data_IF_874673440606
#
_entry.id   IF_874673440606
#
_cell.length_a   1.000
_cell.length_b   1.000
_cell.length_c   1.000
_cell.angle_alpha   90.00
_cell.angle_beta   90.00
_cell.angle_gamma   90.00
#
_symmetry.space_group_name_H-M   'P 1'
#
loop_
_entity.id
_entity.type
_entity.pdbx_description
1 polymer ?
#
# COMPACT_ATOMS: atom_id res chain seq x y z
N UNK A 1 61.56 23.90 -7.93
CA UNK A 1 60.23 24.06 -6.82
C UNK A 1 59.59 24.39 -8.19
N UNK A 2 58.76 22.94 -8.66
CA UNK A 2 58.10 22.21 -9.99
C UNK A 2 56.56 22.31 -9.03
N UNK A 3 55.20 23.03 -8.72
CA UNK A 3 54.09 22.87 -8.74
C UNK A 3 53.70 22.80 -10.31
N UNK A 4 52.71 21.12 -10.23
CA UNK A 4 51.88 21.02 -11.47
C UNK A 4 50.86 20.31 -10.92
N UNK A 5 49.62 20.70 -10.39
CA UNK A 5 48.23 20.71 -10.03
C UNK A 5 48.05 18.75 -10.83
N UNK A 6 47.51 18.34 -9.32
CA UNK A 6 46.77 16.93 -9.57
C UNK A 6 45.34 17.77 -9.73
N UNK A 7 45.08 17.59 -10.75
CA UNK A 7 43.34 17.42 -11.46
C UNK A 7 42.87 16.49 -10.65
N UNK A 8 42.17 16.33 -9.82
CA UNK A 8 40.69 15.78 -9.17
C UNK A 8 39.92 15.82 -9.60
N UNK A 9 39.36 14.76 -11.07
CA UNK A 9 38.52 14.54 -11.29
C UNK A 9 36.99 14.21 -10.00
N UNK A 10 36.85 15.30 -9.53
CA UNK A 10 35.16 14.75 -8.86
C UNK A 10 34.42 14.29 -9.58
N UNK A 11 34.31 12.98 -9.57
CA UNK A 11 32.87 12.13 -9.66
C UNK A 11 31.85 12.47 -9.28
N UNK A 12 31.28 13.94 -9.13
CA UNK A 12 29.74 13.97 -8.82
C UNK A 12 28.73 12.47 -9.65
N UNK A 13 28.65 11.87 -8.19
CA UNK A 13 28.00 10.64 -8.01
C UNK A 13 26.47 11.18 -8.50
N UNK A 14 25.58 11.27 -9.81
CA UNK A 14 24.38 11.70 -9.99
C UNK A 14 23.32 10.14 -9.32
N UNK A 15 23.02 11.18 -8.20
CA UNK A 15 22.09 10.17 -7.69
C UNK A 15 20.88 10.54 -7.93
N UNK A 16 20.28 9.61 -9.06
CA UNK A 16 19.46 10.08 -9.92
C UNK A 16 18.21 9.91 -9.17
N UNK A 17 17.65 10.90 -8.91
CA UNK A 17 16.26 10.67 -8.11
C UNK A 17 14.90 10.10 -8.27
N UNK A 18 14.86 8.97 -8.10
CA UNK A 18 13.97 7.98 -8.50
C UNK A 18 12.23 8.22 -8.02
N UNK A 19 12.25 9.62 -8.22
CA UNK A 19 10.68 10.72 -8.38
C UNK A 19 10.38 11.39 -9.88
N UNK A 20 11.30 10.60 -10.57
CA UNK A 20 11.16 11.54 -12.19
C UNK A 20 9.56 10.71 -13.19
N UNK A 21 8.92 9.51 -12.81
CA UNK A 21 7.88 9.10 -13.17
C UNK A 21 6.87 10.18 -13.30
N UNK A 22 5.88 10.41 -14.15
CA UNK A 22 4.59 11.02 -14.42
C UNK A 22 4.13 10.46 -14.13
N UNK A 23 3.10 10.60 -12.52
CA UNK A 23 2.01 10.33 -12.40
C UNK A 23 0.71 10.71 -13.11
N UNK A 24 0.54 9.89 -13.77
CA UNK A 24 -0.27 9.94 -14.35
C UNK A 24 -1.54 8.92 -13.91
N UNK A 25 -3.10 9.20 -14.41
CA UNK A 25 -4.02 8.18 -14.81
C UNK A 25 -4.73 8.40 -15.66
N UNK A 26 -5.42 7.53 -17.10
CA UNK A 26 -5.48 7.68 -17.90
C UNK A 26 -4.51 8.97 -19.09
N UNK A 27 -3.64 9.16 -18.30
CA UNK A 27 -2.61 9.70 -19.21
C UNK A 27 -2.73 11.54 -19.34
N UNK A 28 -3.47 11.44 -17.71
CA UNK A 28 -3.54 12.73 -17.00
C UNK A 28 -2.86 12.99 -15.78
N UNK A 29 -2.53 13.97 -15.31
CA UNK A 29 -1.74 13.93 -14.10
C UNK A 29 -3.02 14.09 -13.00
N UNK A 30 -2.59 13.29 -11.99
CA UNK A 30 -3.66 13.40 -11.11
C UNK A 30 -4.20 14.38 -10.06
N UNK A 31 -5.48 14.23 -10.60
CA UNK A 31 -6.27 15.47 -9.83
C UNK A 31 -6.91 14.98 -8.24
N UNK A 32 -6.76 15.45 -7.26
CA UNK A 32 -6.88 15.89 -5.99
C UNK A 32 -7.70 17.04 -5.19
N UNK A 33 -8.58 16.74 -4.28
CA UNK A 33 -8.76 17.87 -3.45
C UNK A 33 -7.87 17.67 -2.05
N UNK A 34 -6.85 18.40 -1.86
CA UNK A 34 -5.89 18.66 -0.76
C UNK A 34 -6.67 19.44 0.45
N UNK A 35 -6.24 18.79 1.56
CA UNK A 35 -6.54 19.73 2.70
C UNK A 35 -6.03 21.44 2.38
N UNK A 36 -7.12 22.23 2.92
CA UNK A 36 -6.09 23.50 3.19
C UNK A 36 -6.22 24.03 1.87
N UNK A 37 -5.96 23.40 0.91
CA UNK A 37 -5.34 23.87 -0.99
C UNK A 37 -6.52 24.33 -1.85
N UNK A 38 -7.53 23.58 -1.48
CA UNK A 38 -8.83 23.09 -2.71
C UNK A 38 -8.14 21.94 -3.76
N UNK A 39 -8.81 21.62 -4.91
CA UNK A 39 -8.15 20.96 -5.87
C UNK A 39 -6.40 21.30 -6.50
N UNK A 40 -6.27 20.77 -6.27
CA UNK A 40 -4.38 20.45 -7.49
C UNK A 40 -4.49 19.64 -8.11
N UNK A 41 -3.65 19.39 -8.98
CA UNK A 41 -3.22 18.51 -9.72
C UNK A 41 -1.49 18.21 -9.58
N UNK A 42 -1.20 16.75 -8.94
CA UNK A 42 0.01 15.77 -8.51
C UNK A 42 0.18 15.16 -10.17
N UNK A 43 1.57 15.68 -10.48
CA UNK A 43 2.23 15.60 -11.59
C UNK A 43 2.90 14.17 -11.24
N UNK A 44 3.78 14.15 -10.04
CA UNK A 44 4.72 13.21 -9.88
C UNK A 44 5.12 13.11 -8.62
N UNK A 45 5.62 12.16 -8.26
CA UNK A 45 6.13 12.03 -6.65
C UNK A 45 6.78 12.75 -5.78
N UNK A 46 7.93 13.66 -6.28
CA UNK A 46 8.21 14.64 -5.72
C UNK A 46 7.28 15.96 -5.21
N UNK A 47 6.39 16.04 -6.05
CA UNK A 47 5.06 17.17 -5.61
C UNK A 47 4.61 17.23 -4.64
N UNK A 48 4.04 15.53 -4.54
CA UNK A 48 3.33 14.74 -3.53
C UNK A 48 3.84 14.61 -2.68
N UNK A 49 4.86 14.28 -2.09
CA UNK A 49 5.63 14.29 -1.18
C UNK A 49 6.13 15.32 -0.54
N UNK A 50 6.50 16.36 -1.11
CA UNK A 50 6.46 18.05 -0.91
C UNK A 50 5.13 18.35 -0.12
N UNK A 51 4.36 18.37 -0.87
CA UNK A 51 2.88 18.65 -0.33
C UNK A 51 2.56 17.80 1.09
N UNK A 52 2.90 16.56 1.34
CA UNK A 52 2.16 16.01 2.24
C UNK A 52 3.41 16.60 3.51
N UNK A 53 4.72 16.33 3.42
CA UNK A 53 5.43 17.22 4.27
C UNK A 53 4.78 18.81 5.24
N UNK A 54 4.36 19.33 4.12
CA UNK A 54 3.66 20.52 5.10
C UNK A 54 2.54 20.30 5.65
N UNK A 55 2.31 18.87 6.00
CA UNK A 55 0.98 18.65 6.99
C UNK A 55 -0.20 18.12 5.82
N UNK A 56 -0.21 18.38 4.68
CA UNK A 56 -1.42 18.11 3.49
C UNK A 56 -2.07 16.99 3.20
N UNK A 57 -3.21 16.26 3.35
CA UNK A 57 -3.32 15.38 3.47
C UNK A 57 -4.55 15.50 2.10
N UNK A 58 -4.63 13.95 1.04
CA UNK A 58 -5.34 13.80 0.00
C UNK A 58 -6.93 13.77 0.46
N UNK A 59 -7.74 14.23 0.45
CA UNK A 59 -9.75 14.30 0.73
C UNK A 59 -10.31 13.34 0.05
N UNK A 60 -10.03 13.72 -1.59
CA UNK A 60 -10.91 13.17 -2.33
C UNK A 60 -10.27 13.31 -3.69
N UNK A 61 -10.36 12.32 -4.80
CA UNK A 61 -10.18 12.91 -6.41
C UNK A 61 -11.35 12.88 -7.39
N UNK A 62 -11.16 14.09 -7.66
CA UNK A 62 -12.90 14.72 -8.28
C UNK A 62 -12.75 13.96 -9.51
N UNK A 63 -14.17 13.74 -10.28
CA UNK A 63 -14.09 13.37 -11.59
C UNK A 63 -13.28 12.05 -12.02
N UNK A 64 -12.84 11.13 -11.14
CA UNK A 64 -12.72 10.10 -11.50
C UNK A 64 -13.68 8.89 -11.57
N UNK A 65 -13.39 8.13 -12.68
CA UNK A 65 -13.77 7.36 -12.40
C UNK A 65 -13.59 6.03 -11.69
N UNK A 66 -14.46 4.85 -10.92
CA UNK A 66 -14.28 3.52 -10.23
C UNK A 66 -12.66 3.10 -10.72
N UNK A 67 -12.24 2.76 -12.06
CA UNK A 67 -11.19 2.27 -12.04
C UNK A 67 -9.72 3.45 -12.05
N UNK A 68 -9.97 4.85 -12.69
CA UNK A 68 -9.15 5.61 -12.89
C UNK A 68 -9.33 6.16 -10.95
N UNK A 69 -9.89 6.14 -10.36
CA UNK A 69 -9.65 6.21 -8.94
C UNK A 69 -9.24 5.50 -8.53
N UNK A 70 -8.78 4.25 -8.64
CA UNK A 70 -8.14 2.66 -7.95
C UNK A 70 -6.80 3.39 -8.32
N UNK A 71 -6.51 3.23 -9.46
CA UNK A 71 -5.13 3.60 -10.37
C UNK A 71 -4.45 5.12 -9.24
N UNK A 72 -5.22 6.35 -9.78
CA UNK A 72 -4.39 7.24 -8.84
C UNK A 72 -4.27 6.95 -7.19
N UNK A 73 -5.15 6.48 -6.58
CA UNK A 73 -4.87 5.98 -5.06
C UNK A 73 -3.70 5.31 -5.25
N UNK A 74 -3.70 3.98 -5.54
CA UNK A 74 -2.59 3.24 -6.39
C UNK A 74 -1.27 3.65 -6.19
N UNK A 75 -1.00 4.47 -7.30
CA UNK A 75 -0.20 5.59 -7.87
C UNK A 75 0.68 6.67 -6.54
N UNK A 76 -0.64 7.20 -5.86
CA UNK A 76 -0.35 8.02 -4.77
C UNK A 76 0.53 7.15 -3.56
N UNK A 77 -0.16 5.94 -3.27
CA UNK A 77 0.52 5.22 -1.95
C UNK A 77 1.81 4.90 -2.66
N UNK A 78 1.92 4.25 -3.66
CA UNK A 78 3.49 3.62 -4.08
C UNK A 78 4.44 5.05 -4.10
N UNK A 79 3.94 6.09 -3.92
CA UNK A 79 5.00 6.97 -4.38
C UNK A 79 5.43 7.43 -1.94
N UNK A 80 3.94 7.38 -1.60
CA UNK A 80 4.07 7.50 -0.10
C UNK A 80 5.18 6.09 0.06
N UNK A 81 4.99 5.08 -0.20
CA UNK A 81 6.09 4.16 -0.26
C UNK A 81 7.17 4.02 -0.10
N UNK A 82 7.77 4.89 -1.56
CA UNK A 82 8.84 5.19 -1.97
C UNK A 82 9.58 5.81 -1.05
N UNK A 83 9.20 7.24 -0.42
CA UNK A 83 9.12 8.34 0.35
C UNK A 83 9.19 8.03 1.76
N UNK A 84 8.50 6.88 2.43
CA UNK A 84 8.89 6.18 3.17
C UNK A 84 9.99 5.44 3.50
N UNK A 85 10.62 4.98 2.44
CA UNK A 85 11.54 4.01 2.46
C UNK A 85 12.70 4.26 2.53
N UNK A 86 12.86 6.06 1.46
CA UNK A 86 14.21 6.73 1.50
C UNK A 86 13.90 7.44 2.84
N UNK A 87 13.15 7.95 3.55
CA UNK A 87 13.22 9.04 5.13
C UNK A 87 13.70 7.78 6.19
N UNK A 88 13.78 6.43 5.90
CA UNK A 88 13.74 5.63 7.35
C UNK A 88 15.26 4.90 6.01
N UNK A 89 15.50 5.02 5.48
CA UNK A 89 16.91 4.23 4.92
C UNK A 89 16.61 3.24 4.57
N UNK A 90 15.56 3.21 4.12
CA UNK A 90 15.02 1.38 3.31
C UNK A 90 15.77 1.07 2.18
N UNK A 91 16.17 -0.20 2.11
CA UNK A 91 16.28 -0.81 0.65
C UNK A 91 15.29 -1.76 0.07
N UNK A 92 14.84 -1.88 -0.76
CA UNK A 92 13.71 -2.53 -1.30
C UNK A 92 15.02 -3.43 -1.92
N UNK A 93 13.63 -4.48 -1.42
CA UNK A 93 14.12 -6.29 -1.50
C UNK A 93 12.79 -6.62 -2.60
N UNK A 94 13.75 -7.89 -3.26
CA UNK A 94 12.60 -8.90 -4.21
C UNK A 94 11.67 -9.66 -2.45
N UNK A 95 10.67 -9.75 -2.43
CA UNK A 95 10.84 -10.61 -1.46
C UNK A 95 10.30 -11.98 -1.74
N UNK A 96 10.78 -13.41 -1.24
CA UNK A 96 10.29 -14.70 -2.08
C UNK A 96 9.08 -15.14 -2.34
N UNK A 97 8.80 -15.14 -3.04
CA UNK A 97 7.61 -16.36 -3.47
C UNK A 97 6.64 -16.81 -2.71
N UNK A 98 7.52 -17.39 -1.67
CA UNK A 98 7.13 -18.32 -0.78
C UNK A 98 6.80 -17.27 0.55
N UNK A 99 6.99 -16.64 0.89
CA UNK A 99 7.25 -15.97 2.37
C UNK A 99 5.51 -15.19 2.57
N UNK A 100 4.32 -14.95 1.82
CA UNK A 100 3.59 -14.54 2.15
C UNK A 100 1.93 -14.82 1.30
N UNK A 101 1.57 -15.80 1.56
CA UNK A 101 0.44 -16.76 0.88
C UNK A 101 -0.52 -16.21 1.27
N UNK A 102 -1.78 -16.20 0.15
CA UNK A 102 -2.90 -15.18 0.58
C UNK A 102 -4.09 -16.21 1.54
N UNK A 103 -3.44 -17.56 1.52
CA UNK A 103 -4.26 -18.76 3.11
C UNK A 103 -3.24 -17.64 4.17
N UNK A 104 -2.10 -17.70 4.09
CA UNK A 104 -1.16 -17.18 5.55
C UNK A 104 -1.86 -15.68 6.29
N UNK A 105 -2.32 -14.97 4.60
CA UNK A 105 -3.05 -13.81 5.42
C UNK A 105 -4.34 -14.00 5.75
N UNK A 106 -5.47 -14.65 5.36
CA UNK A 106 -6.62 -14.80 5.57
C UNK A 106 -6.70 -15.72 7.03
N UNK A 107 -5.48 -16.19 7.26
CA UNK A 107 -5.28 -17.28 8.65
C UNK A 107 -5.19 -16.32 9.84
N UNK A 108 -4.25 -15.20 9.46
CA UNK A 108 -3.58 -14.70 10.53
C UNK A 108 -4.14 -12.59 10.33
N UNK A 109 -4.86 -12.23 9.54
CA UNK A 109 -5.19 -10.66 9.13
C UNK A 109 -6.32 -10.69 10.59
N UNK A 110 -5.74 -9.83 10.97
CA UNK A 110 -7.09 -9.18 12.17
C UNK A 110 -8.67 -9.03 10.67
N UNK A 111 -9.74 -9.80 11.92
CA UNK A 111 -11.13 -10.19 11.15
C UNK A 111 -11.62 -8.75 10.30
N UNK A 112 -11.13 -7.48 10.85
CA UNK A 112 -11.30 -5.89 10.40
C UNK A 112 -10.92 -5.43 9.03
N UNK A 113 -9.73 -6.42 8.78
CA UNK A 113 -9.61 -6.84 7.28
C UNK A 113 -10.51 -6.85 6.12
N UNK A 114 -11.16 -7.87 6.85
CA UNK A 114 -12.16 -8.24 5.86
C UNK A 114 -12.90 -7.86 4.94
N UNK A 115 -13.40 -8.31 4.49
CA UNK A 115 -14.31 -7.65 3.21
C UNK A 115 -16.19 -7.08 4.04
N UNK A 116 -16.14 -6.06 3.69
CA UNK A 116 -17.35 -5.05 4.23
C UNK A 116 -17.67 -4.26 2.83
N UNK A 117 -18.70 -4.15 2.25
CA UNK A 117 -18.92 -3.17 1.18
C UNK A 117 -20.25 -2.38 2.22
N UNK A 118 -20.33 -2.36 3.29
CA UNK A 118 -21.02 -1.09 4.23
C UNK A 118 -20.65 -0.80 5.64
N UNK A 119 -21.03 0.27 5.78
CA UNK A 119 -20.49 0.51 7.21
C UNK A 119 -21.20 -0.26 8.41
N UNK A 120 -22.07 -0.99 7.93
CA UNK A 120 -22.85 -1.57 8.99
C UNK A 120 -22.11 -3.48 8.93
N UNK A 121 -21.56 -3.49 7.84
CA UNK A 121 -20.81 -4.66 8.26
C UNK A 121 -19.47 -4.32 8.54
N UNK A 122 -18.82 -3.68 8.44
CA UNK A 122 -17.30 -2.63 9.23
C UNK A 122 -18.00 -2.51 10.68
N UNK A 123 -19.38 -2.20 11.13
CA UNK A 123 -19.47 -1.79 12.82
C UNK A 123 -19.71 -3.51 13.13
N UNK A 124 -20.30 -4.51 12.30
CA UNK A 124 -20.15 -5.73 13.10
C UNK A 124 -18.80 -6.43 13.13
N UNK A 125 -18.20 -6.31 12.12
CA UNK A 125 -16.92 -6.83 12.00
C UNK A 125 -15.90 -6.30 13.56
N UNK A 126 -16.01 -5.01 13.81
CA UNK A 126 -15.34 -4.76 14.80
C UNK A 126 -16.09 -4.73 16.34
N UNK A 127 -17.36 -5.39 16.23
CA UNK A 127 -17.62 -5.59 17.44
C UNK A 127 -18.13 -6.91 17.77
N UNK A 128 -18.47 -7.86 17.16
CA UNK A 128 -18.38 -8.93 17.03
C UNK A 128 -16.85 -10.13 17.06
N UNK A 129 -15.79 -9.49 15.77
CA UNK A 129 -15.02 -10.37 15.53
C UNK A 129 -13.36 -9.71 16.27
N UNK A 130 -13.50 -9.16 17.39
CA UNK A 130 -12.08 -8.71 18.63
C UNK A 130 -11.35 -10.02 18.29
N UNK A 131 -10.11 -9.97 17.99
CA UNK A 131 -8.87 -10.99 18.37
C UNK A 131 -9.26 -11.96 17.27
N UNK A 132 -10.23 -12.06 16.51
CA UNK A 132 -10.35 -12.99 15.20
C UNK A 132 -9.76 -12.96 14.33
N UNK A 133 -9.24 -13.57 13.11
CA UNK A 133 -9.29 -13.51 11.91
C UNK A 133 -10.02 -13.36 10.70
N UNK A 134 -9.38 -13.45 9.72
CA UNK A 134 -10.42 -13.17 8.33
C UNK A 134 -10.92 -14.52 8.27
N UNK A 135 -10.38 -15.60 8.15
CA UNK A 135 -11.13 -17.13 8.06
C UNK A 135 -11.87 -17.62 9.05
N UNK A 136 -12.10 -16.23 10.12
CA UNK A 136 -13.18 -16.89 11.51
C UNK A 136 -14.39 -16.03 11.18
N UNK A 137 -14.24 -14.69 10.21
CA UNK A 137 -15.50 -14.43 9.94
C UNK A 137 -16.08 -15.53 8.66
N UNK A 138 -15.02 -16.28 8.09
CA UNK A 138 -15.70 -16.99 6.84
C UNK A 138 -14.77 -18.48 7.11
N UNK A 139 -15.49 -19.44 7.95
CA UNK A 139 -14.27 -20.37 7.89
C UNK A 139 -14.50 -21.30 6.75
N UNK A 140 -15.32 -21.24 5.88
CA UNK A 140 -15.79 -22.10 4.63
C UNK A 140 -14.44 -21.65 3.74
N UNK A 141 -13.86 -20.06 3.66
CA UNK A 141 -13.01 -19.98 2.91
C UNK A 141 -11.65 -21.03 2.47
N UNK A 142 -11.88 -21.24 1.33
CA UNK A 142 -11.12 -22.25 0.64
C UNK A 142 -9.77 -21.68 -0.54
N UNK A 143 -8.84 -22.15 -0.22
CA UNK A 143 -8.00 -22.22 -1.57
C UNK A 143 -8.67 -22.34 -3.37
N UNK A 144 -8.49 -21.47 -3.78
CA UNK A 144 -8.87 -21.63 -5.67
C UNK A 144 -7.41 -20.33 -6.51
N UNK A 145 -6.72 -21.41 -6.57
CA UNK A 145 -6.12 -20.67 -8.07
C UNK A 145 -5.28 -19.52 -7.58
N UNK A 146 -4.82 -19.72 -6.19
CA UNK A 146 -4.26 -18.37 -5.95
C UNK A 146 -5.09 -17.27 -5.30
N UNK A 147 -6.28 -17.51 -4.70
CA UNK A 147 -7.30 -16.77 -4.25
C UNK A 147 -7.80 -17.68 -3.61
N UNK A 148 -8.62 -17.51 -1.89
CA UNK A 148 -9.22 -17.88 -1.23
C UNK A 148 -10.43 -17.41 -0.79
N UNK A 149 -11.38 -18.38 -1.42
CA UNK A 149 -13.23 -18.67 -2.26
C UNK A 149 -13.98 -18.90 -0.96
N UNK A 150 -15.18 -18.03 -0.32
CA UNK A 150 -16.47 -18.67 0.52
C UNK A 150 -17.48 -18.30 -0.69
N UNK A 151 -18.02 -19.38 -0.66
CA UNK A 151 -19.39 -19.30 -1.21
C UNK A 151 -20.29 -18.86 -0.31
N UNK A 152 -20.13 -18.77 1.04
CA UNK A 152 -21.27 -18.78 1.86
C UNK A 152 -21.44 -17.43 2.40
N UNK A 153 -20.28 -16.78 2.36
CA UNK A 153 -19.92 -15.29 2.82
C UNK A 153 -20.12 -14.58 1.40
N UNK A 154 -20.08 -15.04 0.31
CA UNK A 154 -19.73 -14.50 -0.90
C UNK A 154 -19.09 -13.35 -0.88
N UNK A 155 -17.88 -14.20 -0.55
CA UNK A 155 -16.43 -13.35 -0.34
C UNK A 155 -14.93 -14.01 -0.85
N UNK A 156 -14.17 -13.11 -1.77
CA UNK A 156 -12.93 -13.82 -2.55
C UNK A 156 -12.08 -13.09 -1.94
N UNK A 157 -10.64 -13.48 -1.81
CA UNK A 157 -9.22 -12.55 -1.38
C UNK A 157 -8.44 -13.26 -2.31
N UNK A 158 -7.55 -12.12 -2.67
CA UNK A 158 -6.23 -12.66 -3.00
C UNK A 158 -4.85 -11.37 -2.96
N UNK A 159 -4.03 -12.10 -3.04
CA UNK A 159 -2.60 -11.29 -2.79
C UNK A 159 -2.56 -10.42 -4.28
N UNK A 160 -2.53 -8.79 -3.89
CA UNK A 160 -2.67 -8.51 -5.20
C UNK A 160 -1.28 -8.04 -5.35
N UNK A 161 -0.16 -7.45 -4.29
CA UNK A 161 0.74 -6.87 -4.98
C UNK A 161 1.64 -7.07 -3.14
N UNK A 162 3.08 -7.15 -3.47
CA UNK A 162 3.60 -7.50 -2.11
C UNK A 162 5.27 -6.16 -2.18
N UNK A 163 5.61 -5.46 -1.70
CA UNK A 163 6.62 -4.40 -1.66
C UNK A 163 7.01 -5.11 0.37
N UNK A 164 8.62 -5.42 -0.11
CA UNK A 164 9.46 -5.51 1.35
C UNK A 164 10.52 -4.27 1.36
N UNK A 165 11.15 -4.26 2.43
CA UNK A 165 12.19 -3.46 2.52
C UNK A 165 12.88 -3.73 3.60
N UNK A 166 14.67 -3.77 3.32
CA UNK A 166 15.41 -3.78 4.80
C UNK A 166 15.90 -2.43 5.29
N UNK A 167 16.09 -2.42 5.98
CA UNK A 167 16.87 -1.33 7.16
C UNK A 167 18.46 -1.98 6.83
N UNK A 168 19.72 -1.27 7.50
CA UNK A 168 20.93 -1.48 7.10
C UNK A 168 21.51 -2.38 8.45
N UNK A 169 20.20 -2.43 9.24
CA UNK A 169 20.27 -4.16 10.09
C UNK A 169 20.14 -5.03 10.11
N UNK A 170 19.61 -5.58 8.50
CA UNK A 170 18.81 -6.66 7.99
C UNK A 170 17.37 -6.40 8.60
N UNK A 171 16.89 -6.13 9.24
CA UNK A 171 14.83 -5.98 9.94
C UNK A 171 14.35 -5.67 8.42
N UNK A 172 13.36 -6.74 8.32
CA UNK A 172 12.16 -6.22 7.46
C UNK A 172 11.15 -5.65 7.54
N UNK A 173 10.94 -5.10 6.48
CA UNK A 173 9.57 -4.14 6.51
C UNK A 173 8.80 -4.75 5.40
N UNK A 174 7.76 -5.44 5.39
CA UNK A 174 7.25 -5.88 4.76
C UNK A 174 5.19 -5.27 4.83
N UNK A 175 5.03 -5.16 3.34
CA UNK A 175 3.64 -4.19 2.68
C UNK A 175 2.96 -5.23 1.66
N UNK A 176 1.72 -5.45 2.11
CA UNK A 176 1.12 -6.56 1.03
C UNK A 176 -0.45 -5.60 0.74
N UNK A 177 -0.75 -5.63 -0.64
CA UNK A 177 -2.08 -5.22 -1.16
C UNK A 177 -2.51 -6.52 -1.37
N UNK A 178 -3.59 -6.61 0.03
CA UNK A 178 -4.97 -7.38 -0.30
C UNK A 178 -6.58 -6.88 -1.20
N UNK A 179 -6.19 -8.01 -2.20
CA UNK A 179 -7.45 -7.43 -2.65
C UNK A 179 -8.22 -8.59 -2.06
N UNK A 180 -9.84 -8.00 -1.88
CA UNK A 180 -11.09 -8.44 -1.35
C UNK A 180 -12.26 -7.95 -2.08
N UNK A 181 -12.97 -9.16 -3.33
CA UNK A 181 -14.31 -9.10 -3.72
C UNK A 181 -15.36 -9.89 -3.41
N UNK A 182 -16.60 -9.33 -3.54
CA UNK A 182 -17.43 -10.50 -3.74
C UNK A 182 -17.12 -11.55 -5.20
N UNK A 183 -17.84 -12.56 -4.40
CA UNK A 183 -18.44 -13.70 -5.84
C UNK A 183 -19.45 -13.09 -6.57
N UNK A 184 -20.33 -12.55 -6.04
CA UNK A 184 -21.36 -12.37 -7.05
C UNK A 184 -21.03 -10.43 -7.08
N UNK A 185 -21.03 -9.62 -8.56
CA UNK A 185 -21.26 -8.74 -8.72
C UNK A 185 -19.40 -8.18 -8.72
N UNK A 186 -19.04 -6.73 -9.00
CA UNK A 186 -18.14 -5.99 -9.64
C UNK A 186 -17.24 -5.48 -8.72
N UNK A 187 -17.56 -5.27 -7.38
CA UNK A 187 -17.29 -4.16 -6.04
C UNK A 187 -15.66 -5.34 -6.24
N UNK A 188 -14.82 -4.66 -5.42
CA UNK A 188 -13.38 -4.72 -5.68
C UNK A 188 -12.55 -3.92 -4.52
N UNK A 189 -12.01 -4.27 -3.09
CA UNK A 189 -11.24 -3.97 -2.37
C UNK A 189 -9.72 -3.89 -2.63
N UNK A 190 -8.97 -3.01 -2.92
CA UNK A 190 -7.50 -3.06 -2.51
C UNK A 190 -7.09 -2.13 -1.55
N UNK A 191 -6.39 -3.15 -0.81
CA UNK A 191 -6.13 -2.69 0.22
C UNK A 191 -4.19 -2.97 0.73
N UNK A 192 -3.46 -1.80 1.25
CA UNK A 192 -2.73 -2.17 1.20
C UNK A 192 -2.04 -2.00 3.07
N UNK A 193 -1.24 -2.81 3.52
CA UNK A 193 -1.28 -3.29 4.91
C UNK A 193 0.32 -3.08 5.28
N UNK A 194 0.73 -2.87 6.28
CA UNK A 194 1.94 -2.81 6.72
C UNK A 194 2.02 -4.48 7.69
N UNK A 195 3.11 -5.09 7.35
CA UNK A 195 2.80 -6.26 8.26
C UNK A 195 4.03 -6.10 10.24
N UNK A 196 3.47 -5.33 11.24
CA UNK A 196 4.17 -4.69 12.34
C UNK A 196 4.56 -6.30 12.79
N UNK A 197 4.03 -7.20 13.35
CA UNK A 197 4.43 -8.87 13.84
C UNK A 197 3.89 -9.91 13.12
N UNK A 198 4.39 -10.60 13.39
CA UNK A 198 3.63 -11.85 13.16
C UNK A 198 4.19 -12.88 13.87
N UNK A 199 4.10 -12.73 15.12
CA UNK A 199 4.68 -13.36 16.01
C UNK A 199 3.04 -14.18 17.08
N UNK A 200 2.15 -13.54 16.67
CA UNK A 200 0.63 -14.12 17.06
C UNK A 200 -0.11 -14.68 16.57
N UNK A 201 -1.13 -15.35 16.89
CA UNK A 201 -1.94 -16.15 15.99
C UNK A 201 -2.65 -14.78 14.81
N UNK A 202 -2.86 -13.78 15.51
CA UNK A 202 -3.82 -12.57 14.80
C UNK A 202 -2.44 -11.59 14.47
N UNK A 203 -1.84 -11.10 13.22
CA UNK A 203 -1.14 -10.73 13.42
C UNK A 203 -1.87 -9.11 13.65
N UNK A 204 -0.33 -8.04 13.90
CA UNK A 204 -0.46 -7.26 14.27
C UNK A 204 -0.65 -6.41 12.55
N UNK A 205 -1.17 -5.60 12.20
CA UNK A 205 -1.04 -4.89 10.79
C UNK A 205 -1.18 -2.98 10.90
N UNK A 206 -1.28 -2.11 10.26
CA UNK A 206 -1.29 -1.59 9.89
C UNK A 206 -1.95 -0.83 8.77
N UNK A 207 -3.29 -0.59 8.49
CA UNK A 207 -3.35 -0.42 6.84
C UNK A 207 -3.06 1.29 6.25
N UNK A 208 -2.07 0.94 5.19
CA UNK A 208 -1.46 1.93 4.68
C UNK A 208 -1.95 2.80 3.22
N UNK A 209 -2.29 4.09 3.89
CA UNK A 209 -3.43 4.42 2.85
C UNK A 209 -2.17 5.69 2.04
N UNK A 210 -2.13 6.37 0.48
CA UNK A 210 -1.23 7.44 0.87
C UNK A 210 -1.30 8.52 1.45
N UNK A 211 -2.06 9.16 2.29
CA UNK A 211 -2.46 9.98 3.52
C UNK A 211 -1.21 8.88 5.02
N UNK A 212 -1.11 8.05 5.25
CA UNK A 212 -0.25 7.62 6.17
C UNK A 212 1.16 8.55 6.17
N UNK A 213 1.53 8.40 7.78
CA UNK A 213 2.41 9.65 8.01
C UNK A 213 3.84 9.42 7.82
N UNK A 214 4.05 10.17 6.79
CA UNK A 214 5.80 10.66 6.11
C UNK A 214 6.63 10.90 7.68
#
# INVERSE_FOLDING_TARGET
MKLKLVTGLFLMAAVGNAYSETLMSNGQPISVNLSNKGTASISNCAEYVAFRKEGGTVNDYPGLSDPDFREAQDALKNCYLDAYANENGLKEVTPSLTTLSVVNVVEHFPAQAALAISDEEVAKLKKNFIGKTIIDTAPDLKSDGGRMISTKTDSGYMVWNRRAFEDSAGKMYSFITLSSFPLSGTYASLRTYQILSEEEKVWTIKEVTENSPL
#
